data_IF_860383911959
#
_entry.id   IF_860383911959
#
_cell.length_a   1.000
_cell.length_b   1.000
_cell.length_c   1.000
_cell.angle_alpha   90.00
_cell.angle_beta   90.00
_cell.angle_gamma   90.00
#
_symmetry.space_group_name_H-M   'P 1'
#
loop_
_entity.id
_entity.type
_entity.pdbx_description
1 polymer ?
#
# COMPACT_ATOMS: atom_id res chain seq x y z
N UNK A 1 28.87 8.50 -14.26
CA UNK A 1 28.68 8.36 -13.34
C UNK A 1 27.64 9.53 -13.04
N UNK A 2 28.08 10.60 -13.40
CA UNK A 2 26.89 11.61 -12.93
C UNK A 2 25.25 10.99 -13.34
N UNK A 3 24.73 10.39 -13.87
CA UNK A 3 23.64 10.14 -14.37
C UNK A 3 22.94 9.21 -13.31
N UNK A 4 23.59 8.32 -12.61
CA UNK A 4 23.37 7.63 -11.25
C UNK A 4 22.90 8.54 -10.24
N UNK A 5 23.52 9.27 -10.45
CA UNK A 5 23.49 9.83 -8.78
C UNK A 5 22.11 10.78 -8.88
N UNK A 6 21.73 11.28 -10.41
CA UNK A 6 20.44 12.20 -10.28
C UNK A 6 19.47 11.27 -9.92
N UNK A 7 19.10 10.13 -10.57
CA UNK A 7 18.36 8.79 -9.89
C UNK A 7 17.86 8.86 -8.70
N UNK A 8 19.04 8.48 -8.25
CA UNK A 8 19.03 8.47 -6.51
C UNK A 8 18.72 9.46 -5.90
N UNK A 9 18.85 10.87 -5.97
CA UNK A 9 18.37 12.26 -5.52
C UNK A 9 16.55 12.08 -5.92
N UNK A 10 16.59 11.78 -7.63
CA UNK A 10 14.20 11.62 -7.45
C UNK A 10 14.27 10.79 -6.46
N UNK A 11 14.66 9.81 -6.81
CA UNK A 11 14.22 8.66 -5.87
C UNK A 11 13.95 8.99 -4.44
N UNK A 12 15.29 9.62 -3.47
CA UNK A 12 14.53 9.58 -2.09
C UNK A 12 14.22 10.47 -1.80
N UNK A 13 13.47 11.87 -2.74
CA UNK A 13 12.48 12.98 -2.72
C UNK A 13 11.04 12.59 -3.42
N UNK A 14 11.03 11.58 -4.46
CA UNK A 14 9.81 11.07 -4.44
C UNK A 14 9.66 9.47 -5.34
N UNK A 15 10.01 8.49 -4.24
CA UNK A 15 10.32 7.50 -4.35
C UNK A 15 9.22 6.44 -4.88
N UNK A 16 7.48 7.29 -4.71
CA UNK A 16 6.36 6.30 -5.15
C UNK A 16 6.61 6.73 -7.09
N UNK A 17 7.23 7.58 -7.69
CA UNK A 17 7.22 8.05 -8.89
C UNK A 17 8.00 6.67 -9.34
N UNK A 18 9.29 6.03 -8.87
CA UNK A 18 9.99 4.97 -9.35
C UNK A 18 9.55 3.90 -9.19
N UNK A 19 8.88 3.68 -8.36
CA UNK A 19 7.74 1.98 -7.92
C UNK A 19 6.50 2.38 -9.31
N UNK A 20 5.82 3.37 -9.26
CA UNK A 20 4.96 3.06 -10.27
C UNK A 20 5.68 3.15 -11.42
N UNK A 21 6.65 3.53 -12.11
CA UNK A 21 6.87 3.56 -13.40
C UNK A 21 7.83 1.91 -13.41
N UNK A 22 8.09 1.11 -12.14
CA UNK A 22 8.36 -0.18 -12.17
C UNK A 22 7.03 -1.07 -12.23
N UNK A 23 6.36 -0.88 -12.46
CA UNK A 23 4.66 -1.16 -12.70
C UNK A 23 4.40 -1.84 -11.16
N UNK A 24 4.69 -1.52 -9.90
CA UNK A 24 4.23 -2.01 -8.61
C UNK A 24 3.05 -0.96 -7.91
N UNK A 25 1.89 -0.48 -8.13
CA UNK A 25 0.64 0.22 -7.81
C UNK A 25 1.23 0.00 -6.20
N UNK A 26 1.18 -1.16 -5.79
CA UNK A 26 1.23 -1.67 -4.45
C UNK A 26 2.51 -1.18 -3.49
N UNK A 27 3.57 -0.87 -4.34
CA UNK A 27 3.87 -0.90 -3.43
C UNK A 27 4.66 0.81 -3.52
N UNK A 28 3.99 1.71 -4.75
CA UNK A 28 4.17 2.88 -4.48
C UNK A 28 3.21 3.64 -3.41
N UNK A 29 1.93 2.97 -3.51
CA UNK A 29 0.97 3.33 -2.55
C UNK A 29 1.60 3.30 -0.76
N UNK A 30 2.40 1.67 -0.98
CA UNK A 30 3.11 2.31 0.76
C UNK A 30 4.34 2.63 0.93
N UNK A 31 4.71 3.03 -0.24
CA UNK A 31 5.97 4.24 -0.16
C UNK A 31 4.94 5.82 -0.17
N UNK A 32 4.26 5.98 -0.34
CA UNK A 32 3.70 6.96 -0.24
C UNK A 32 3.12 7.23 1.24
N UNK A 33 2.35 6.09 1.25
CA UNK A 33 1.92 5.96 3.05
C UNK A 33 3.27 6.13 4.08
N UNK A 34 4.02 5.15 3.20
CA UNK A 34 5.95 5.44 4.77
C UNK A 34 6.26 6.56 4.42
N UNK A 35 6.25 7.51 3.36
CA UNK A 35 6.68 8.80 3.48
C UNK A 35 6.17 9.52 4.34
N UNK A 36 4.26 9.66 4.04
CA UNK A 36 3.59 10.28 4.96
C UNK A 36 3.66 9.70 6.58
N UNK A 37 4.29 8.90 6.96
CA UNK A 37 4.42 8.27 8.52
C UNK A 37 5.52 7.40 8.57
N UNK A 38 6.60 8.32 9.24
CA UNK A 38 7.59 7.49 11.00
C UNK A 38 5.96 7.18 11.23
N UNK A 39 5.16 6.54 11.39
CA UNK A 39 4.15 6.06 12.38
C UNK A 39 2.86 4.50 11.52
N UNK A 40 3.67 4.75 9.93
CA UNK A 40 1.66 4.41 9.41
C UNK A 40 1.62 2.89 9.48
N UNK A 41 3.10 2.21 10.24
CA UNK A 41 2.20 0.67 10.80
C UNK A 41 1.06 -0.08 11.00
N UNK A 42 0.73 1.09 11.91
CA UNK A 42 -0.73 0.79 12.81
C UNK A 42 -2.11 1.20 12.47
N UNK A 43 -2.31 2.12 11.40
CA UNK A 43 -3.17 2.44 10.49
C UNK A 43 -3.11 1.50 9.23
N UNK A 44 -2.34 1.00 8.75
CA UNK A 44 -1.93 -0.52 8.02
C UNK A 44 -2.73 -1.36 8.17
N UNK A 45 -2.28 -1.85 9.39
CA UNK A 45 -2.33 -3.25 9.91
C UNK A 45 -4.24 -3.06 10.41
N UNK A 46 -4.62 -2.11 10.93
CA UNK A 46 -6.06 -1.51 10.99
C UNK A 46 -7.20 -1.47 9.73
N UNK A 47 -6.40 -1.10 8.67
CA UNK A 47 -7.01 -1.30 7.05
C UNK A 47 -7.01 -2.96 7.00
N UNK A 48 -6.14 -3.90 6.97
CA UNK A 48 -6.20 -5.61 6.43
C UNK A 48 -6.91 -5.79 7.45
N UNK A 49 -7.38 -6.21 8.85
CA UNK A 49 -8.30 -5.95 9.78
C UNK A 49 -9.43 -5.78 9.61
N UNK A 50 -9.88 -4.55 8.77
CA UNK A 50 -11.38 -4.51 8.48
C UNK A 50 -11.86 -5.12 6.65
N UNK A 51 -10.62 -5.38 6.06
CA UNK A 51 -11.18 -5.91 5.08
C UNK A 51 -11.12 -7.14 5.25
N UNK A 52 -10.82 -7.94 6.01
CA UNK A 52 -10.82 -9.61 6.70
C UNK A 52 -12.24 -9.47 7.38
N UNK A 53 -12.61 -8.57 8.29
CA UNK A 53 -13.89 -8.85 8.72
C UNK A 53 -15.09 -8.80 7.51
N UNK A 54 -14.94 -7.70 6.70
CA UNK A 54 -15.97 -7.42 5.90
C UNK A 54 -16.16 -8.77 4.74
N UNK A 55 -14.88 -9.17 4.41
CA UNK A 55 -15.38 -10.80 3.72
C UNK A 55 -15.73 -11.77 4.91
N UNK A 56 -15.35 -11.71 6.00
CA UNK A 56 -15.99 -13.14 6.71
C UNK A 56 -17.31 -12.66 7.14
N UNK A 57 -17.92 -11.32 7.24
CA UNK A 57 -19.09 -11.04 6.97
C UNK A 57 -20.07 -11.66 6.26
N UNK A 58 -19.30 -11.01 5.00
CA UNK A 58 -20.26 -11.29 3.23
C UNK A 58 -20.47 -12.82 3.20
N UNK A 59 -19.13 -13.45 3.68
CA UNK A 59 -19.61 -14.66 3.73
C UNK A 59 -20.68 -15.92 4.42
N UNK A 60 -20.72 -14.69 5.26
CA UNK A 60 -21.78 -15.49 6.42
C UNK A 60 -23.26 -14.97 6.02
N UNK A 61 -23.63 -13.68 5.57
CA UNK A 61 -24.61 -13.29 4.42
C UNK A 61 -25.31 -14.31 3.45
N UNK A 62 -23.78 -14.66 2.66
CA UNK A 62 -24.27 -15.47 1.48
C UNK A 62 -24.97 -16.62 2.09
N UNK A 63 -24.12 -17.58 3.29
CA UNK A 63 -24.87 -18.62 3.90
C UNK A 63 -26.39 -18.76 4.01
N UNK A 64 -26.33 -17.67 4.52
CA UNK A 64 -28.02 -17.47 5.51
C UNK A 64 -28.96 -17.10 4.77
N UNK A 65 -28.85 -16.60 3.56
CA UNK A 65 -29.59 -16.60 2.51
C UNK A 65 -30.12 -17.38 1.30
N UNK A 66 -29.39 -18.98 1.77
CA UNK A 66 -29.09 -20.27 0.50
C UNK A 66 -29.92 -21.12 1.31
N UNK A 67 -30.38 -20.74 3.13
CA UNK A 67 -30.97 -21.67 3.46
C UNK A 67 -32.56 -21.49 4.17
#
# INVERSE_FOLDING_TARGET
>A
MISRLFWTFLAIFFPWLVLLLDDNPGGAIVALVMQATIIGWIPASFWAIRILQENAEASKEEKKKSE
#
